data_IF_285009751054
#
_entry.id   IF_285009751054
#
_cell.length_a   1.000
_cell.length_b   1.000
_cell.length_c   1.000
_cell.angle_alpha   90.00
_cell.angle_beta   90.00
_cell.angle_gamma   90.00
#
_symmetry.space_group_name_H-M   'P 1'
#
loop_
_entity.id
_entity.type
_entity.pdbx_description
1 polymer ?
#
# COMPACT_ATOMS: atom_id res chain seq x y z
N UNK A 1 -10.34 66.89 -11.74
CA UNK A 1 -9.09 65.91 -12.32
C UNK A 1 -8.66 64.93 -11.41
N UNK A 2 -8.92 63.82 -11.78
CA UNK A 2 -9.17 62.78 -10.78
C UNK A 2 -7.62 62.36 -10.23
N UNK A 3 -7.74 61.62 -8.91
CA UNK A 3 -7.01 60.37 -8.10
C UNK A 3 -7.59 59.41 -8.12
N UNK A 4 -7.22 58.42 -8.10
CA UNK A 4 -7.61 57.29 -7.32
C UNK A 4 -7.98 55.62 -7.99
N UNK A 5 -7.10 55.19 -8.43
CA UNK A 5 -6.97 53.59 -9.26
C UNK A 5 -6.94 53.10 -7.72
N UNK A 6 -7.87 52.45 -7.29
CA UNK A 6 -8.11 51.16 -6.26
C UNK A 6 -7.49 50.05 -6.60
N UNK A 7 -6.47 49.77 -6.63
CA UNK A 7 -6.33 47.95 -7.01
C UNK A 7 -6.92 47.32 -6.68
N UNK A 8 -7.88 46.44 -7.30
CA UNK A 8 -8.49 45.91 -6.35
C UNK A 8 -7.54 43.92 -6.58
N UNK A 9 -6.72 43.40 -5.39
CA UNK A 9 -6.38 42.40 -5.08
C UNK A 9 -6.84 41.33 -5.51
N UNK A 10 -7.01 40.62 -6.89
CA UNK A 10 -7.74 39.62 -7.50
C UNK A 10 -7.03 38.07 -6.07
N UNK A 11 -7.47 37.54 -5.21
CA UNK A 11 -7.43 36.32 -4.60
C UNK A 11 -7.82 35.53 -6.22
N UNK A 12 -6.72 34.68 -6.04
CA UNK A 12 -6.35 33.64 -7.48
C UNK A 12 -6.88 32.49 -6.40
N UNK A 13 -7.82 31.96 -6.37
CA UNK A 13 -8.78 30.52 -6.14
C UNK A 13 -7.42 29.52 -6.47
N UNK A 14 -7.31 28.69 -5.47
CA UNK A 14 -5.55 28.03 -5.17
C UNK A 14 -5.99 26.25 -6.02
N UNK A 15 -7.70 26.18 -6.30
CA UNK A 15 -7.95 24.95 -6.64
C UNK A 15 -9.17 25.28 -7.74
N UNK A 16 -9.13 24.79 -8.56
CA UNK A 16 -10.43 25.49 -9.71
C UNK A 16 -11.10 23.98 -9.36
N UNK A 17 -11.98 23.18 -8.29
CA UNK A 17 -12.88 22.61 -7.93
C UNK A 17 -13.52 22.16 -9.66
N UNK A 18 -13.46 21.66 -10.57
CA UNK A 18 -14.18 20.64 -11.78
C UNK A 18 -15.51 20.25 -10.65
N UNK A 19 -16.45 20.55 -9.94
CA UNK A 19 -17.54 19.59 -9.12
C UNK A 19 -18.14 19.23 -10.16
N UNK A 20 -17.93 17.68 -10.74
CA UNK A 20 -18.60 16.95 -11.46
C UNK A 20 -18.91 16.10 -10.63
N UNK A 21 -19.88 16.03 -9.75
CA UNK A 21 -20.81 14.91 -9.37
C UNK A 21 -21.49 14.14 -10.56
N UNK A 22 -20.93 12.22 -10.02
CA UNK A 22 -21.23 10.94 -10.13
C UNK A 22 -22.86 11.22 -10.14
N UNK A 23 -23.45 11.02 -11.06
CA UNK A 23 -25.18 10.77 -10.95
C UNK A 23 -25.89 10.10 -10.74
N UNK A 24 -24.99 9.01 -10.28
CA UNK A 24 -25.45 7.32 -9.43
C UNK A 24 -25.47 7.70 -7.88
N UNK A 25 -24.77 8.37 -7.22
CA UNK A 25 -24.64 8.70 -5.83
C UNK A 25 -26.25 9.84 -5.49
N UNK A 26 -26.56 10.22 -6.12
CA UNK A 26 -27.78 10.95 -5.86
C UNK A 26 -29.22 9.94 -5.20
N UNK A 27 -29.06 8.99 -4.92
CA UNK A 27 -29.93 8.00 -4.19
C UNK A 27 -29.73 7.76 -2.95
N UNK A 28 -28.41 7.92 -2.58
CA UNK A 28 -27.59 8.04 -1.11
C UNK A 28 -27.93 8.80 -0.57
N UNK A 29 -27.79 10.34 -1.35
CA UNK A 29 -27.60 11.76 -0.76
C UNK A 29 -29.35 12.79 -0.67
N UNK A 30 -29.91 11.72 -0.47
CA UNK A 30 -32.04 12.24 0.00
C UNK A 30 -32.16 12.63 0.74
N UNK A 31 -31.01 11.54 2.49
CA UNK A 31 -31.89 11.79 3.50
C UNK A 31 -30.57 12.56 4.40
N UNK A 32 -31.43 14.29 4.68
CA UNK A 32 -30.98 15.16 4.80
C UNK A 32 -30.31 15.45 6.11
N UNK A 33 -29.62 14.53 6.78
CA UNK A 33 -28.55 15.08 7.68
C UNK A 33 -27.43 14.16 7.62
N UNK A 34 -26.45 14.76 7.15
CA UNK A 34 -24.72 14.63 6.68
C UNK A 34 -24.31 14.60 8.59
N UNK A 35 -23.41 13.37 8.87
CA UNK A 35 -23.45 12.93 10.49
C UNK A 35 -22.41 14.05 10.61
N UNK A 36 -22.26 14.36 11.92
CA UNK A 36 -21.07 14.78 12.27
C UNK A 36 -19.95 14.65 11.63
N UNK A 37 -19.73 13.31 11.53
CA UNK A 37 -18.82 12.23 11.21
C UNK A 37 -18.53 12.68 9.70
N UNK A 38 -19.24 12.75 9.02
CA UNK A 38 -19.34 13.08 7.27
C UNK A 38 -18.97 14.52 7.32
N UNK A 39 -19.29 15.88 7.91
CA UNK A 39 -19.16 17.10 8.07
C UNK A 39 -17.28 17.08 8.52
N UNK A 40 -16.75 16.18 9.21
CA UNK A 40 -15.75 16.65 9.74
C UNK A 40 -14.35 15.79 8.88
N UNK A 41 -14.91 14.84 8.32
CA UNK A 41 -14.02 14.10 6.77
C UNK A 41 -14.01 14.89 6.04
N UNK A 42 -14.89 15.92 5.31
CA UNK A 42 -15.20 16.57 4.56
C UNK A 42 -14.66 17.86 4.49
N UNK A 43 -14.61 18.51 5.83
CA UNK A 43 -13.88 19.68 6.52
C UNK A 43 -12.51 19.52 6.35
N UNK A 44 -12.27 18.25 6.83
CA UNK A 44 -10.27 18.01 6.98
C UNK A 44 -10.12 17.84 5.39
N UNK A 45 -10.80 17.37 4.27
CA UNK A 45 -10.60 16.61 2.87
C UNK A 45 -10.13 18.42 2.45
N UNK A 46 -10.91 19.71 2.56
CA UNK A 46 -11.42 20.85 1.86
C UNK A 46 -10.02 21.66 2.59
N UNK A 47 -9.20 21.38 3.92
CA UNK A 47 -8.26 22.05 4.41
C UNK A 47 -6.69 21.17 4.08
N UNK A 48 -6.34 20.07 3.49
CA UNK A 48 -5.57 19.60 3.48
C UNK A 48 -4.38 20.16 2.86
N UNK A 49 -4.58 21.16 1.58
CA UNK A 49 -3.62 21.61 0.68
C UNK A 49 -3.39 22.90 1.75
N UNK A 50 -3.91 23.44 2.49
CA UNK A 50 -3.25 24.56 3.50
C UNK A 50 -2.59 24.39 4.84
N UNK A 51 -3.04 23.09 5.10
CA UNK A 51 -2.50 22.14 5.94
C UNK A 51 -0.39 22.07 5.46
N UNK A 52 -0.75 21.58 4.32
CA UNK A 52 0.60 20.93 3.92
C UNK A 52 1.34 22.45 3.20
N UNK A 53 0.77 23.07 2.59
CA UNK A 53 1.18 24.29 2.40
C UNK A 53 1.98 25.16 3.92
N UNK A 54 1.36 25.26 4.76
CA UNK A 54 1.63 25.84 6.15
C UNK A 54 3.12 25.35 6.36
N UNK A 55 2.95 24.02 6.33
CA UNK A 55 4.19 23.27 7.22
C UNK A 55 4.91 23.59 6.37
N UNK A 56 5.04 23.17 4.81
CA UNK A 56 6.15 23.70 3.48
C UNK A 56 6.81 24.82 3.78
N UNK A 57 5.70 26.10 4.51
CA UNK A 57 6.63 27.41 5.15
C UNK A 57 6.97 27.13 6.28
N UNK A 58 6.90 26.54 7.07
CA UNK A 58 7.57 26.19 8.49
C UNK A 58 8.22 25.37 8.30
N UNK A 59 8.88 24.51 7.38
CA UNK A 59 9.49 23.57 7.73
C UNK A 59 11.11 23.60 7.18
N UNK A 60 12.08 23.12 8.36
CA UNK A 60 13.84 22.84 7.39
C UNK A 60 13.52 22.46 6.33
N UNK A 61 15.00 23.16 5.48
CA UNK A 61 15.48 22.47 4.08
C UNK A 61 15.42 20.65 4.20
N UNK A 62 15.87 20.25 5.39
CA UNK A 62 15.70 18.63 6.01
C UNK A 62 14.70 18.07 5.54
N UNK A 63 13.36 18.85 6.61
CA UNK A 63 12.31 18.49 6.00
C UNK A 63 11.34 18.41 4.84
N UNK A 64 11.44 19.67 4.36
CA UNK A 64 11.20 19.83 2.47
C UNK A 64 11.92 18.52 1.41
N UNK A 65 13.14 17.91 1.89
CA UNK A 65 13.70 17.22 0.97
C UNK A 65 12.89 15.76 1.64
N UNK A 66 12.98 15.15 2.74
CA UNK A 66 12.61 13.98 3.44
C UNK A 66 10.68 14.02 2.76
N UNK A 67 9.87 15.43 3.22
CA UNK A 67 8.91 15.26 2.10
C UNK A 67 8.58 14.89 1.07
N UNK A 68 9.71 15.42 0.02
CA UNK A 68 9.94 15.35 -1.34
C UNK A 68 9.92 14.09 -1.90
N UNK A 69 10.84 13.04 -0.99
CA UNK A 69 11.29 11.58 -1.11
C UNK A 69 10.10 10.85 -0.85
N UNK A 70 9.45 11.15 0.10
CA UNK A 70 8.31 10.28 0.80
C UNK A 70 6.89 10.56 -0.25
N UNK A 71 6.99 11.81 -0.20
CA UNK A 71 5.70 12.04 -1.62
C UNK A 71 6.18 11.33 -2.89
N UNK A 72 7.29 11.49 -3.58
CA UNK A 72 7.29 10.43 -5.05
C UNK A 72 7.03 8.79 -4.71
N UNK A 73 7.76 8.39 -3.81
CA UNK A 73 8.07 7.20 -3.47
C UNK A 73 6.26 6.59 -3.01
N UNK A 74 5.58 7.26 -2.61
CA UNK A 74 4.06 7.00 -2.31
C UNK A 74 3.41 6.95 -3.31
N UNK A 75 3.47 8.53 -4.07
CA UNK A 75 2.78 8.75 -6.20
C UNK A 75 3.46 7.38 -6.65
N UNK A 76 4.33 7.44 -6.86
CA UNK A 76 5.01 6.36 -7.23
C UNK A 76 4.26 4.76 -7.41
N UNK A 77 4.06 4.51 -5.98
CA UNK A 77 3.17 3.08 -5.48
C UNK A 77 2.14 3.19 -5.88
N UNK A 78 1.22 4.13 -5.64
CA UNK A 78 -0.08 4.91 -5.66
C UNK A 78 -0.57 4.48 -7.74
N UNK A 79 -0.03 5.21 -8.45
CA UNK A 79 -0.01 5.07 -9.68
C UNK A 79 -0.32 3.86 -9.91
N UNK A 80 0.54 2.54 -10.04
CA UNK A 80 0.20 1.71 -9.96
C UNK A 80 -1.08 0.92 -9.96
N UNK A 81 -1.46 1.29 -8.67
CA UNK A 81 -3.08 1.01 -8.82
C UNK A 81 -4.00 1.91 -9.01
N UNK A 82 -3.85 3.23 -9.21
CA UNK A 82 -4.49 4.42 -9.61
C UNK A 82 -5.61 3.96 -11.30
N UNK A 83 -4.44 2.70 -12.04
CA UNK A 83 -4.20 2.92 -13.62
C UNK A 83 -5.57 1.83 -13.65
N UNK A 84 -5.33 1.15 -12.82
CA UNK A 84 -6.44 -0.49 -13.57
C UNK A 84 -7.97 0.49 -12.11
N UNK A 85 -8.23 1.03 -11.76
CA UNK A 85 -9.35 1.39 -11.24
C UNK A 85 -9.74 3.17 -10.40
N UNK A 86 -10.91 3.53 -10.53
CA UNK A 86 -11.11 4.53 -10.50
C UNK A 86 -11.71 4.83 -8.91
N UNK A 87 -11.60 3.98 -8.12
CA UNK A 87 -11.77 3.15 -6.64
C UNK A 87 -11.29 2.31 -6.04
N UNK A 88 -10.35 3.20 -4.84
CA UNK A 88 -9.57 2.61 -4.05
C UNK A 88 -9.74 2.55 -2.40
N UNK A 89 -9.44 0.93 -2.18
CA UNK A 89 -9.69 1.18 -0.77
C UNK A 89 -8.20 0.92 -0.14
N UNK A 90 -7.81 1.88 0.87
CA UNK A 90 -6.10 2.07 1.21
C UNK A 90 -6.02 1.31 2.23
N UNK A 91 -5.70 0.95 2.55
CA UNK A 91 -5.01 -0.80 3.30
C UNK A 91 -4.00 0.39 4.18
N UNK A 92 -4.32 1.01 5.46
CA UNK A 92 -3.61 1.66 6.12
C UNK A 92 -1.85 0.73 6.93
N UNK A 93 -0.76 0.51 6.65
CA UNK A 93 -0.12 -0.06 7.52
C UNK A 93 0.05 0.80 8.95
N UNK A 94 0.14 0.08 9.84
CA UNK A 94 0.38 0.29 11.13
C UNK A 94 1.42 1.51 12.14
N UNK A 95 2.68 1.10 10.84
CA UNK A 95 3.52 2.43 11.04
C UNK A 95 2.89 4.18 10.43
N UNK A 96 2.19 3.73 9.43
CA UNK A 96 1.40 4.98 8.85
C UNK A 96 -0.11 5.54 9.95
N UNK A 97 -0.50 4.60 10.60
CA UNK A 97 -1.07 4.93 11.62
C UNK A 97 -0.58 5.58 12.85
N UNK A 98 0.61 4.59 13.01
CA UNK A 98 1.74 5.98 14.38
C UNK A 98 2.15 7.32 13.65
N UNK A 99 2.02 7.35 12.78
CA UNK A 99 2.64 8.50 12.21
C UNK A 99 1.43 9.27 12.21
N UNK A 100 -0.03 9.68 11.93
CA UNK A 100 -0.95 10.29 11.92
C UNK A 100 -1.28 10.23 13.66
N UNK A 101 -1.39 9.68 14.43
CA UNK A 101 -1.75 9.29 15.57
C UNK A 101 -0.58 10.48 16.59
N UNK A 102 0.90 10.07 16.36
CA UNK A 102 1.88 10.92 17.38
C UNK A 102 2.28 12.04 16.27
N UNK A 103 2.14 12.50 15.29
CA UNK A 103 2.43 13.27 14.07
C UNK A 103 2.87 14.88 15.28
N UNK A 104 2.24 15.09 16.37
CA UNK A 104 2.41 16.60 17.33
C UNK A 104 3.30 16.38 18.00
N UNK A 105 3.93 15.08 18.25
CA UNK A 105 4.93 15.04 19.16
C UNK A 105 6.70 15.65 18.81
N UNK A 106 6.56 16.56 20.36
CA UNK A 106 7.81 17.67 19.53
C UNK A 106 9.12 17.12 19.06
N UNK A 107 9.05 15.28 19.37
CA UNK A 107 11.14 14.65 19.38
C UNK A 107 10.51 13.78 17.42
N UNK A 108 9.40 13.80 17.49
CA UNK A 108 8.57 13.04 15.93
C UNK A 108 8.33 14.10 14.44
N UNK A 109 9.59 14.59 14.41
CA UNK A 109 9.85 15.59 13.32
C UNK A 109 9.49 14.62 12.17
N UNK A 110 10.02 13.56 12.07
CA UNK A 110 10.02 12.83 10.86
C UNK A 110 8.81 11.94 10.52
N UNK A 111 7.94 11.86 11.62
CA UNK A 111 6.22 11.14 11.55
C UNK A 111 5.74 12.41 10.50
N UNK A 112 6.13 13.80 11.21
CA UNK A 112 4.95 15.07 10.80
C UNK A 112 5.52 15.30 9.61
N UNK A 113 6.89 14.99 9.11
CA UNK A 113 6.97 15.29 7.60
C UNK A 113 6.09 14.08 6.84
N UNK A 114 5.88 12.72 6.84
CA UNK A 114 5.89 11.51 6.49
C UNK A 114 3.95 11.70 6.60
N UNK A 115 3.17 12.34 7.63
CA UNK A 115 1.87 12.90 7.85
C UNK A 115 1.55 13.75 6.83
N UNK A 116 2.44 14.95 6.55
CA UNK A 116 1.95 15.88 5.34
C UNK A 116 2.12 15.28 3.83
N UNK A 117 3.02 14.45 3.64
CA UNK A 117 3.69 13.73 2.54
C UNK A 117 2.44 13.00 2.29
N UNK A 118 1.39 12.17 2.91
CA UNK A 118 0.59 11.35 3.35
C UNK A 118 -0.71 12.29 2.75
N UNK A 119 -0.76 13.48 3.17
CA UNK A 119 -1.73 14.57 3.11
C UNK A 119 -2.09 14.58 1.76
N UNK A 120 -0.50 15.17 1.25
CA UNK A 120 -0.95 15.71 -0.16
C UNK A 120 -0.82 14.49 -1.18
N UNK A 121 -0.45 13.65 -1.03
CA UNK A 121 -0.59 12.20 -1.56
C UNK A 121 -2.10 11.93 -2.05
N UNK A 122 -2.76 11.83 -1.31
CA UNK A 122 -4.48 11.69 -0.99
C UNK A 122 -5.03 13.37 -1.73
N UNK A 123 -4.36 14.47 -1.65
CA UNK A 123 -4.83 15.24 -2.67
C UNK A 123 -4.48 15.07 -3.71
N UNK A 124 -3.24 14.66 -4.19
CA UNK A 124 -3.13 14.20 -6.00
C UNK A 124 -4.38 13.08 -5.92
N UNK A 125 -4.57 11.70 -5.49
CA UNK A 125 -5.11 10.78 -5.44
C UNK A 125 -6.99 11.64 -5.86
N UNK A 126 -7.19 12.12 -5.02
CA UNK A 126 -8.49 12.72 -5.48
C UNK A 126 -8.62 13.98 -6.48
N UNK A 127 -8.00 14.93 -6.09
CA UNK A 127 -8.46 16.40 -6.94
C UNK A 127 -7.46 15.96 -8.04
N UNK A 128 -6.54 15.57 -8.88
CA UNK A 128 -5.98 15.22 -9.54
C UNK A 128 -6.12 14.07 -10.49
N UNK A 129 -6.03 12.85 -9.63
CA UNK A 129 -6.43 11.50 -10.18
C UNK A 129 -7.92 11.13 -10.59
N UNK A 130 -8.56 11.71 -9.78
CA UNK A 130 -10.22 11.86 -10.03
C UNK A 130 -10.64 10.48 -9.27
N UNK A 131 -9.86 10.27 -7.94
CA UNK A 131 -10.12 9.03 -7.32
C UNK A 131 -11.11 8.80 -6.30
N UNK A 132 -11.74 8.07 -6.27
CA UNK A 132 -12.71 8.04 -4.93
C UNK A 132 -11.68 6.53 -3.86
N UNK A 133 -11.21 7.27 -2.86
CA UNK A 133 -10.85 6.57 -2.33
C UNK A 133 -11.74 6.40 -0.40
N UNK A 134 -10.80 5.20 -0.24
CA UNK A 134 -11.55 5.25 1.02
C UNK A 134 -10.25 4.25 2.16
N UNK A 135 -10.07 4.81 3.61
CA UNK A 135 -9.09 4.10 4.14
C UNK A 135 -9.52 2.70 4.86
N UNK A 136 -9.20 1.24 4.80
CA UNK A 136 -9.46 0.14 5.38
C UNK A 136 -8.74 0.28 6.54
N UNK A 137 -8.79 -0.32 7.15
CA UNK A 137 -8.39 -0.75 9.08
C UNK A 137 -8.31 -2.09 9.16
N UNK A 138 -7.61 -2.85 9.28
CA UNK A 138 -7.70 -4.44 9.77
C UNK A 138 -8.00 -4.51 11.07
N UNK A 139 -8.21 -5.77 11.63
CA UNK A 139 -8.25 -6.16 12.80
C UNK A 139 -6.44 -6.62 13.16
N UNK A 140 -5.55 -6.91 12.38
CA UNK A 140 -4.03 -6.94 12.85
C UNK A 140 -3.52 -5.71 12.77
N UNK A 141 -3.95 -4.46 12.06
CA UNK A 141 -3.44 -3.45 12.38
C UNK A 141 -3.78 -2.91 13.89
N UNK A 142 -5.36 -2.97 14.13
CA UNK A 142 -6.05 -2.46 15.44
C UNK A 142 -5.01 -3.46 16.57
N UNK A 143 -4.59 -4.42 16.58
CA UNK A 143 -3.93 -5.37 17.49
C UNK A 143 -2.74 -4.43 17.65
N UNK A 144 -2.13 -4.46 17.00
CA UNK A 144 -0.51 -3.81 16.70
C UNK A 144 -0.59 -2.34 17.75
N UNK A 145 -1.70 -1.65 17.02
CA UNK A 145 -1.65 -0.18 17.71
C UNK A 145 -2.45 -0.75 18.78
N UNK A 146 -2.99 -1.55 19.78
CA UNK A 146 -3.33 -1.56 20.92
C UNK A 146 -1.96 -1.86 21.64
N UNK A 147 -1.23 -2.51 21.58
CA UNK A 147 0.21 -2.84 21.65
C UNK A 147 -0.46 -4.21 22.02
N UNK A 148 -0.79 -5.20 21.04
CA UNK A 148 -0.98 -6.49 21.72
C UNK A 148 -2.39 -7.13 22.21
N UNK A 149 -3.31 -5.86 22.66
CA UNK A 149 -4.47 -6.12 22.99
C UNK A 149 -4.35 -5.48 24.49
N UNK A 150 -3.79 -4.98 24.73
CA UNK A 150 -3.54 -3.86 25.87
C UNK A 150 -4.26 -3.10 26.23
N UNK A 151 -4.78 -2.26 25.64
CA UNK A 151 -5.47 -1.67 25.12
C UNK A 151 -6.76 -1.42 25.31
N UNK A 152 -8.16 -1.21 25.27
CA UNK A 152 -9.64 -1.01 26.05
C UNK A 152 -10.07 -0.98 24.03
N UNK A 153 -10.61 -1.78 23.03
CA UNK A 153 -10.87 -1.87 21.92
C UNK A 153 -11.56 -1.04 21.20
N UNK A 154 -12.73 -0.54 22.31
CA UNK A 154 -13.44 0.39 21.59
C UNK A 154 -13.07 1.65 21.73
N UNK A 155 -12.20 2.33 22.90
CA UNK A 155 -11.62 3.62 22.76
C UNK A 155 -10.45 3.59 21.74
N UNK A 156 -9.48 2.35 21.24
CA UNK A 156 -8.74 2.34 20.17
C UNK A 156 -9.47 2.59 19.08
N UNK A 157 -10.61 2.19 19.18
CA UNK A 157 -11.05 2.13 17.28
C UNK A 157 -12.08 3.15 17.28
N UNK A 158 -12.07 3.83 18.29
CA UNK A 158 -12.62 5.58 18.15
C UNK A 158 -11.62 6.24 17.45
N UNK A 159 -10.76 6.50 18.42
CA UNK A 159 -9.12 7.12 18.37
C UNK A 159 -8.83 6.69 16.88
N UNK A 160 -8.96 5.60 15.92
CA UNK A 160 -8.30 5.55 15.28
C UNK A 160 -9.58 5.61 14.13
N UNK A 161 -10.35 5.88 14.18
CA UNK A 161 -11.84 6.48 13.05
C UNK A 161 -11.85 7.72 13.02
N UNK A 162 -11.52 8.52 14.32
CA UNK A 162 -10.90 9.95 14.79
C UNK A 162 -10.04 10.75 13.75
N UNK A 163 -8.95 9.76 13.75
CA UNK A 163 -7.44 9.60 13.38
C UNK A 163 -7.34 9.94 12.05
N UNK A 164 -8.09 8.99 11.28
CA UNK A 164 -8.83 8.90 9.91
C UNK A 164 -9.69 9.76 9.47
N UNK A 165 -10.45 10.26 10.02
CA UNK A 165 -11.23 11.56 9.45
C UNK A 165 -10.71 12.53 9.46
N UNK A 166 -9.69 13.02 10.16
CA UNK A 166 -8.21 14.21 10.06
C UNK A 166 -7.71 14.16 8.91
N UNK A 167 -7.55 12.96 7.91
CA UNK A 167 -7.07 12.83 6.64
C UNK A 167 -8.23 12.88 5.52
N UNK A 168 -9.07 13.24 6.18
CA UNK A 168 -10.53 13.87 5.29
C UNK A 168 -10.57 12.00 4.62
N UNK A 169 -10.75 11.18 4.71
CA UNK A 169 -10.92 9.91 4.35
C UNK A 169 -12.11 8.97 5.80
N UNK A 170 -12.81 8.43 5.11
CA UNK A 170 -14.22 7.70 5.56
C UNK A 170 -13.17 6.14 6.27
N UNK A 171 -13.54 5.64 6.96
CA UNK A 171 -13.00 4.36 7.77
C UNK A 171 -13.92 3.60 7.20
N UNK A 172 -13.04 2.40 6.76
CA UNK A 172 -13.84 0.84 6.65
C UNK A 172 -13.02 0.11 7.61
N UNK A 173 -13.48 -0.95 8.38
CA UNK A 173 -13.25 -2.01 8.69
C UNK A 173 -13.60 -3.09 7.99
N UNK A 174 -12.20 -3.87 7.44
CA UNK A 174 -12.10 -5.00 7.11
C UNK A 174 -12.53 -6.33 7.88
N UNK A 175 -13.03 -7.75 7.84
CA UNK A 175 -13.29 -8.11 8.16
C UNK A 175 -14.07 -8.30 9.78
N UNK A 176 -14.36 -7.00 10.02
CA UNK A 176 -15.30 -7.02 11.53
C UNK A 176 -16.79 -6.09 10.86
N UNK A 177 -17.43 -6.95 11.62
CA UNK A 177 -18.77 -6.57 11.59
C UNK A 177 -19.32 -6.01 13.07
N UNK A 178 -18.57 -5.85 13.66
CA UNK A 178 -18.92 -5.26 15.16
C UNK A 178 -17.66 -5.14 15.90
N UNK A 179 -17.58 -4.24 17.14
CA UNK A 179 -16.65 -3.85 17.79
C UNK A 179 -16.16 -5.03 18.99
N UNK A 180 -17.85 -5.67 19.22
CA UNK A 180 -18.06 -6.97 19.92
C UNK A 180 -17.05 -8.35 19.60
N UNK A 181 -16.70 -8.31 18.45
CA UNK A 181 -16.45 -9.64 17.92
C UNK A 181 -13.99 -9.28 17.54
N UNK A 182 -14.14 -7.83 17.93
CA UNK A 182 -13.09 -7.47 17.98
C UNK A 182 -11.64 -8.53 19.06
N UNK A 183 -13.07 -8.63 20.02
CA UNK A 183 -11.87 -9.46 21.10
C UNK A 183 -11.48 -11.08 20.65
N UNK A 184 -12.33 -11.67 20.01
CA UNK A 184 -11.88 -12.83 19.60
C UNK A 184 -10.97 -13.01 18.64
N UNK A 185 -11.12 -11.82 17.50
CA UNK A 185 -10.10 -11.71 16.56
C UNK A 185 -8.87 -11.54 16.77
N UNK A 186 -8.60 -10.82 17.94
CA UNK A 186 -7.18 -10.39 18.71
C UNK A 186 -6.87 -11.57 19.51
N UNK A 187 -7.49 -12.37 19.84
CA UNK A 187 -7.12 -14.01 20.59
C UNK A 187 -6.42 -15.01 19.17
N UNK A 188 -7.66 -14.84 17.99
CA UNK A 188 -7.17 -15.55 16.81
C UNK A 188 -5.52 -15.38 16.69
N UNK A 189 -5.70 -14.00 16.42
CA UNK A 189 -4.15 -13.35 15.69
C UNK A 189 -3.07 -13.38 16.63
N UNK A 190 -3.43 -13.42 18.12
CA UNK A 190 -2.26 -13.80 18.92
C UNK A 190 -1.72 -15.43 19.21
N UNK A 191 -3.36 -15.96 18.63
CA UNK A 191 -2.75 -17.40 18.61
C UNK A 191 -1.81 -17.83 17.38
N UNK A 192 -2.16 -17.31 16.21
CA UNK A 192 -1.34 -17.06 14.91
C UNK A 192 0.14 -17.34 14.88
N UNK A 193 0.53 -15.48 15.90
CA UNK A 193 1.59 -15.06 16.13
C UNK A 193 2.38 -16.00 16.55
N UNK A 194 1.83 -16.87 17.85
CA UNK A 194 2.89 -17.75 18.55
C UNK A 194 2.95 -18.90 17.85
N UNK A 195 2.18 -19.38 16.79
CA UNK A 195 2.70 -20.53 15.91
C UNK A 195 3.98 -19.80 14.43
N UNK A 196 3.39 -18.78 14.27
CA UNK A 196 4.52 -17.78 13.15
C UNK A 196 5.69 -17.67 14.05
N UNK A 197 5.53 -17.16 15.06
CA UNK A 197 7.07 -17.28 16.07
C UNK A 197 7.89 -18.93 16.31
N UNK A 198 6.96 -19.82 16.56
CA UNK A 198 8.11 -21.17 16.30
C UNK A 198 8.01 -21.52 15.63
N UNK A 199 7.78 -21.34 14.54
CA UNK A 199 7.88 -21.64 12.55
C UNK A 199 9.45 -20.75 12.71
N UNK A 200 9.30 -19.14 12.88
CA UNK A 200 10.76 -18.13 12.85
C UNK A 200 11.82 -19.04 13.50
N UNK A 201 10.97 -19.35 14.77
CA UNK A 201 12.31 -19.74 15.45
C UNK A 201 12.75 -21.40 15.11
N UNK A 202 12.05 -22.36 14.71
CA UNK A 202 12.68 -23.79 14.31
C UNK A 202 13.65 -23.05 12.97
N UNK A 203 13.31 -22.37 12.15
CA UNK A 203 13.70 -21.91 10.88
C UNK A 203 15.08 -21.21 11.76
N UNK A 204 15.00 -20.47 12.11
CA UNK A 204 16.55 -19.78 12.80
C UNK A 204 17.72 -20.60 13.32
N UNK A 205 17.10 -21.75 14.22
CA UNK A 205 17.91 -23.24 14.67
C UNK A 205 18.70 -23.80 14.04
N UNK A 206 17.93 -24.15 12.71
CA UNK A 206 18.28 -25.13 11.96
C UNK A 206 19.33 -23.96 11.23
N UNK A 207 20.32 -25.53 10.63
CA UNK A 207 21.12 -25.20 9.28
C UNK A 207 20.39 -25.28 8.27
N UNK A 208 21.12 -24.34 6.98
CA UNK A 208 20.40 -24.12 5.86
C UNK A 208 21.61 -24.85 4.72
N UNK A 209 22.29 -24.96 4.90
CA UNK A 209 23.75 -25.40 4.13
C UNK A 209 22.45 -26.93 3.36
N UNK A 210 22.49 -27.04 2.02
CA UNK A 210 21.93 -27.81 1.30
C UNK A 210 23.12 -27.86 0.23
N UNK A 211 22.71 -29.41 -0.01
CA UNK A 211 22.85 -29.75 -1.42
C UNK A 211 22.06 -29.41 -2.94
N UNK A 212 22.27 -28.44 -3.63
CA UNK A 212 21.43 -27.94 -4.94
C UNK A 212 21.10 -28.78 -6.16
N UNK A 213 22.31 -30.06 -6.37
CA UNK A 213 22.78 -31.05 -6.88
C UNK A 213 21.28 -31.42 -7.71
N UNK A 214 20.70 -31.40 -8.70
CA UNK A 214 19.47 -32.24 -9.79
C UNK A 214 20.03 -33.67 -9.47
N UNK A 215 18.59 -34.03 -9.78
CA UNK A 215 19.06 -35.56 -10.61
C UNK A 215 19.31 -36.02 -11.91
N UNK A 216 19.33 -34.50 -12.99
CA UNK A 216 19.91 -34.59 -13.69
C UNK A 216 21.01 -34.30 -14.14
N UNK A 217 22.17 -35.08 -14.77
CA UNK A 217 23.29 -34.26 -15.29
C UNK A 217 23.64 -33.08 -15.37
N UNK A 218 24.05 -31.82 -14.50
CA UNK A 218 24.05 -30.34 -14.44
C UNK A 218 22.85 -29.76 -14.19
N UNK A 219 21.62 -31.13 -13.63
CA UNK A 219 20.76 -29.92 -12.79
C UNK A 219 20.92 -29.11 -11.71
N UNK A 220 19.95 -28.44 -11.16
CA UNK A 220 19.45 -27.61 -10.01
C UNK A 220 19.03 -27.44 -9.82
N UNK A 221 18.58 -28.18 -8.67
CA UNK A 221 17.23 -27.81 -7.23
C UNK A 221 16.95 -26.36 -7.12
N UNK A 222 15.60 -26.37 -7.62
CA UNK A 222 15.11 -24.48 -7.43
C UNK A 222 15.20 -24.49 -5.84
N UNK A 223 15.60 -23.73 -5.73
CA UNK A 223 15.87 -22.94 -4.02
C UNK A 223 14.55 -23.02 -3.63
N UNK A 224 13.44 -22.11 -3.92
CA UNK A 224 12.26 -21.86 -3.55
C UNK A 224 11.24 -23.25 -3.11
N UNK A 225 12.31 -24.30 -4.61
CA UNK A 225 10.97 -25.55 -4.03
C UNK A 225 11.45 -25.92 -2.93
N UNK A 226 13.27 -25.89 -3.06
CA UNK A 226 13.84 -26.66 -1.23
C UNK A 226 12.96 -26.06 -0.08
N UNK A 227 12.89 -24.88 0.05
CA UNK A 227 12.20 -23.70 0.80
C UNK A 227 11.25 -24.03 1.12
N UNK A 228 9.91 -24.68 0.54
CA UNK A 228 9.07 -24.98 0.30
C UNK A 228 8.61 -26.12 0.80
N UNK A 229 9.27 -27.19 0.54
CA UNK A 229 9.45 -28.29 0.71
C UNK A 229 9.59 -28.66 2.34
N UNK A 230 10.85 -27.94 3.03
CA UNK A 230 11.16 -27.89 4.53
C UNK A 230 10.30 -26.92 5.28
N UNK A 231 10.01 -26.10 4.51
CA UNK A 231 9.27 -24.96 5.22
C UNK A 231 8.31 -25.71 6.65
N UNK A 232 8.14 -24.95 7.91
CA UNK A 232 7.40 -25.26 8.88
C UNK A 232 5.62 -25.47 8.63
N UNK A 233 4.83 -26.54 8.56
CA UNK A 233 3.55 -26.32 8.65
C UNK A 233 2.68 -25.23 9.73
N UNK A 234 2.28 -24.53 9.38
CA UNK A 234 1.98 -23.65 10.59
C UNK A 234 0.29 -23.30 10.69
N UNK A 235 -0.34 -24.24 11.46
CA UNK A 235 -1.88 -24.14 11.89
C UNK A 235 -2.52 -22.63 12.23
N UNK A 236 -3.27 -21.66 11.12
CA UNK A 236 -3.29 -20.55 11.24
C UNK A 236 -5.13 -20.56 11.27
N UNK A 237 -5.19 -19.49 11.92
CA UNK A 237 -6.85 -19.29 11.93
C UNK A 237 -7.49 -18.06 11.70
N UNK A 238 -6.44 -16.93 11.84
CA UNK A 238 -6.95 -15.37 11.53
C UNK A 238 -6.19 -15.17 9.41
N UNK A 239 -4.71 -15.28 9.80
CA UNK A 239 -3.96 -14.83 8.44
C UNK A 239 -3.80 -16.04 7.04
N UNK A 240 -3.70 -16.15 6.27
CA UNK A 240 -4.04 -16.28 5.06
C UNK A 240 -2.78 -17.43 5.02
N UNK A 241 -3.21 -18.84 5.19
CA UNK A 241 -1.34 -19.38 5.33
C UNK A 241 -0.83 -19.65 4.20
N UNK A 242 -1.21 -19.30 2.59
CA UNK A 242 -0.38 -19.14 2.20
C UNK A 242 0.34 -17.59 1.84
N UNK A 243 -0.07 -16.74 2.36
CA UNK A 243 0.89 -15.78 2.63
C UNK A 243 1.84 -15.58 4.04
N UNK A 244 1.78 -16.45 4.82
CA UNK A 244 2.21 -16.81 5.71
C UNK A 244 3.57 -17.95 5.59
N UNK A 245 3.32 -19.08 5.00
CA UNK A 245 3.96 -19.85 4.26
C UNK A 245 5.34 -19.25 3.28
N UNK A 246 4.51 -18.35 2.36
CA UNK A 246 5.46 -17.49 1.48
C UNK A 246 6.23 -16.55 1.93
N UNK A 247 6.10 -16.26 3.29
CA UNK A 247 7.12 -15.15 4.14
C UNK A 247 7.97 -15.89 4.46
N UNK A 248 7.77 -17.64 4.93
CA UNK A 248 8.40 -18.32 6.09
C UNK A 248 9.49 -18.48 4.90
N UNK A 249 8.78 -19.29 3.66
CA UNK A 249 10.13 -19.83 2.68
C UNK A 249 10.99 -18.52 2.09
N UNK A 250 10.97 -17.47 2.22
CA UNK A 250 11.61 -16.00 2.03
C UNK A 250 12.85 -16.04 3.39
N UNK A 251 12.13 -16.05 4.31
CA UNK A 251 13.65 -15.80 5.55
C UNK A 251 14.53 -17.26 4.81
N UNK A 252 13.56 -18.22 4.92
CA UNK A 252 14.43 -19.72 4.89
C UNK A 252 15.47 -19.63 3.37
N UNK A 253 14.81 -18.80 2.12
CA UNK A 253 15.68 -18.77 1.07
C UNK A 253 16.72 -17.77 1.24
N UNK A 254 16.66 -16.90 2.39
CA UNK A 254 17.85 -15.71 2.41
C UNK A 254 18.86 -16.34 3.46
N UNK A 255 18.27 -17.44 4.39
CA UNK A 255 19.39 -18.26 5.11
C UNK A 255 20.22 -19.38 3.98
N UNK A 256 19.82 -19.88 3.47
CA UNK A 256 20.34 -20.74 2.15
C UNK A 256 21.05 -19.60 1.08
N UNK A 257 20.86 -18.79 1.03
CA UNK A 257 21.50 -17.98 0.33
C UNK A 257 22.96 -17.49 1.20
N UNK A 258 22.84 -17.66 2.16
CA UNK A 258 24.25 -17.04 3.20
C UNK A 258 24.66 -18.24 3.40
N UNK A 259 24.53 -19.11 4.05
CA UNK A 259 25.07 -20.77 4.09
C UNK A 259 25.54 -20.92 3.06
N UNK A 260 25.23 -20.67 2.05
CA UNK A 260 25.38 -21.92 0.48
C UNK A 260 26.44 -21.25 -0.76
N UNK A 261 27.35 -20.45 0.18
CA UNK A 261 28.12 -19.51 -1.19
C UNK A 261 28.67 -20.08 -1.94
N UNK A 262 28.84 -21.38 -1.80
CA UNK A 262 29.93 -22.40 -2.72
C UNK A 262 29.18 -22.81 -4.34
N UNK A 263 27.75 -22.56 -3.62
CA UNK A 263 26.61 -22.90 -4.59
C UNK A 263 26.14 -21.95 -5.98
N UNK A 264 27.11 -21.39 -6.22
CA UNK A 264 26.70 -20.33 -7.37
C UNK A 264 25.79 -20.13 -8.20
N UNK A 265 25.55 -21.72 -8.84
CA UNK A 265 24.26 -21.65 -9.63
C UNK A 265 23.09 -21.77 -9.30
N UNK A 266 22.84 -22.40 -8.13
CA UNK A 266 21.66 -22.12 -7.29
C UNK A 266 21.68 -20.85 -6.58
N UNK A 267 22.39 -20.06 -6.49
CA UNK A 267 22.22 -18.65 -5.88
C UNK A 267 21.69 -17.87 -7.13
N UNK A 268 21.93 -18.09 -8.04
CA UNK A 268 21.05 -17.11 -9.01
C UNK A 268 19.44 -17.82 -9.13
N UNK A 269 19.14 -18.45 -8.88
CA UNK A 269 17.82 -18.33 -8.77
C UNK A 269 17.10 -18.28 -7.25
N UNK A 270 17.99 -17.73 -6.07
CA UNK A 270 17.49 -17.11 -4.94
C UNK A 270 17.42 -15.83 -5.26
N UNK A 271 16.20 -15.29 -4.21
CA UNK A 271 16.33 -13.87 -4.19
C UNK A 271 17.29 -13.48 -3.58
N UNK A 272 17.91 -12.29 -3.77
CA UNK A 272 19.17 -11.47 -3.53
C UNK A 272 18.71 -10.77 -2.25
N UNK A 273 19.21 -11.25 -1.15
CA UNK A 273 19.26 -10.86 0.03
C UNK A 273 19.54 -9.30 0.56
N UNK A 274 19.74 -8.73 -0.48
CA UNK A 274 20.19 -7.66 -0.43
C UNK A 274 18.45 -6.85 -0.52
N UNK A 275 18.10 -7.31 -1.40
CA UNK A 275 16.44 -6.85 -1.53
C UNK A 275 15.84 -7.01 -0.51
N UNK A 276 15.39 -6.18 0.48
CA UNK A 276 14.93 -5.55 1.47
C UNK A 276 13.02 -5.98 1.39
N UNK A 277 13.00 -6.62 0.20
CA UNK A 277 11.37 -6.80 -0.42
C UNK A 277 10.35 -7.92 0.28
N UNK A 278 11.22 -8.67 1.31
CA UNK A 278 10.38 -9.74 2.08
C UNK A 278 11.22 -9.96 3.69
N UNK A 279 11.83 -9.06 4.12
CA UNK A 279 12.24 -8.99 6.04
C UNK A 279 10.89 -8.57 6.52
N UNK A 280 10.06 -9.04 6.34
CA UNK A 280 8.23 -8.96 6.95
C UNK A 280 8.32 -9.09 8.43
N UNK A 281 8.56 -10.19 8.31
CA UNK A 281 8.70 -10.70 9.89
C UNK A 281 9.66 -11.14 10.59
N UNK A 282 9.83 -10.26 12.14
CA UNK A 282 10.76 -10.70 12.95
C UNK A 282 10.35 -11.06 13.99
N UNK A 283 10.87 -11.69 14.87
CA UNK A 283 10.99 -12.10 16.36
C UNK A 283 11.50 -11.57 17.21
N UNK A 284 10.56 -10.64 18.22
CA UNK A 284 10.78 -10.26 19.04
C UNK A 284 10.68 -10.85 20.64
N UNK A 285 11.32 -10.35 21.49
CA UNK A 285 11.07 -11.04 23.04
C UNK A 285 9.76 -11.36 23.17
N UNK A 286 8.55 -10.48 22.90
CA UNK A 286 7.30 -10.41 22.77
C UNK A 286 6.31 -10.78 22.20
N UNK A 287 6.69 -11.06 20.82
CA UNK A 287 6.18 -11.56 19.87
C UNK A 287 6.81 -11.55 18.15
N UNK A 288 5.89 -11.55 17.48
CA UNK A 288 6.08 -11.15 16.11
C UNK A 288 5.91 -9.91 15.66
N UNK A 289 6.83 -8.96 14.98
CA UNK A 289 6.57 -7.61 14.60
C UNK A 289 6.28 -8.30 12.98
N UNK A 290 5.29 -7.21 12.63
CA UNK A 290 5.11 -7.64 11.23
C UNK A 290 3.71 -7.99 10.45
N UNK A 291 2.82 -8.62 11.83
CA UNK A 291 1.70 -8.55 11.33
C UNK A 291 0.65 -8.12 10.61
N UNK A 292 0.58 -6.61 10.86
CA UNK A 292 -0.23 -5.75 9.80
C UNK A 292 0.56 -5.94 8.23
N UNK A 293 1.85 -5.90 7.92
CA UNK A 293 2.72 -6.26 6.49
C UNK A 293 1.82 -7.58 6.05
N UNK A 294 1.60 -8.33 6.67
CA UNK A 294 0.96 -9.73 6.14
C UNK A 294 -0.58 -8.95 5.56
N UNK A 295 -1.27 -8.51 5.75
CA UNK A 295 -2.40 -8.04 5.41
C UNK A 295 -2.10 -7.42 4.27
N UNK A 296 -1.64 -6.59 4.64
CA UNK A 296 -1.43 -5.36 2.96
C UNK A 296 -0.50 -6.49 2.08
N UNK A 297 -0.30 -7.51 2.39
CA UNK A 297 0.67 -8.47 1.24
C UNK A 297 -0.59 -8.94 1.04
N UNK A 298 -1.56 -10.00 2.02
CA UNK A 298 -2.40 -10.49 1.23
C UNK A 298 -3.75 -9.70 0.65
N UNK A 299 -4.36 -8.67 1.35
CA UNK A 299 -5.18 -7.90 0.11
C UNK A 299 -5.15 -6.76 -0.78
N UNK A 300 -3.47 -6.75 -0.41
CA UNK A 300 -2.85 -5.78 -1.72
C UNK A 300 -1.95 -6.08 -3.05
N UNK A 301 -2.08 -7.41 -3.05
CA UNK A 301 -1.88 -7.95 -4.15
C UNK A 301 -2.50 -7.91 -5.21
N UNK A 302 -2.38 -6.56 -6.17
CA UNK A 302 -2.80 -6.22 -7.49
C UNK A 302 -2.57 -7.38 -8.52
N UNK A 303 -1.73 -8.15 -8.61
CA UNK A 303 -1.40 -9.57 -9.70
C UNK A 303 -2.58 -10.60 -9.50
N UNK A 304 -3.18 -10.43 -7.86
CA UNK A 304 -4.15 -11.47 -7.33
C UNK A 304 -5.50 -10.90 -7.16
N UNK A 305 -5.48 -9.81 -7.07
CA UNK A 305 -6.63 -9.12 -7.22
C UNK A 305 -7.42 -8.79 -8.74
N UNK A 306 -6.48 -8.59 -9.39
CA UNK A 306 -6.50 -8.78 -11.01
C UNK A 306 -7.11 -9.99 -11.64
N UNK A 307 -6.44 -11.13 -11.48
CA UNK A 307 -6.71 -12.27 -11.67
C UNK A 307 -7.68 -13.00 -11.34
N UNK A 308 -8.32 -12.63 -9.91
CA UNK A 308 -9.42 -13.07 -9.23
C UNK A 308 -10.63 -12.14 -9.36
N UNK A 309 -10.53 -11.00 -10.13
CA UNK A 309 -11.29 -10.19 -10.73
C UNK A 309 -12.16 -8.99 -9.28
N UNK A 310 -11.45 -8.85 -8.36
CA UNK A 310 -11.66 -8.51 -7.18
C UNK A 310 -12.95 -7.32 -7.64
N UNK A 311 -13.94 -6.83 -6.58
CA UNK A 311 -15.03 -6.02 -6.91
C UNK A 311 -14.06 -5.09 -6.62
N UNK A 312 -13.41 -4.78 -6.28
CA UNK A 312 -12.67 -3.65 -5.78
C UNK A 312 -10.73 -3.76 -5.37
N UNK A 313 -10.23 -2.52 -5.73
CA UNK A 313 -8.96 -3.00 -5.97
C UNK A 313 -8.50 -2.22 -4.90
N UNK A 314 -7.83 -2.68 -3.94
CA UNK A 314 -7.38 -2.12 -2.76
C UNK A 314 -5.58 -2.00 -2.67
N UNK A 315 -5.12 -0.83 -1.94
CA UNK A 315 -4.23 -0.47 -2.24
C UNK A 315 -3.43 -0.30 -0.85
N UNK A 316 -1.87 -0.81 -0.47
CA UNK A 316 -1.53 -1.10 0.53
C UNK A 316 -0.61 0.69 0.81
N UNK A 317 -0.30 1.18 1.85
CA UNK A 317 0.27 1.96 2.19
C UNK A 317 1.03 2.42 3.01
N UNK A 318 2.22 2.39 2.46
CA UNK A 318 3.10 2.13 3.73
C UNK A 318 4.60 2.88 3.56
N UNK A 319 5.38 3.40 4.56
CA UNK A 319 6.66 4.40 4.59
C UNK A 319 8.01 3.39 4.48
N UNK A 320 7.80 2.11 4.73
CA UNK A 320 8.78 1.41 4.49
C UNK A 320 9.46 0.60 3.39
N UNK A 321 10.41 1.00 3.27
CA UNK A 321 11.10 0.82 1.78
C UNK A 321 11.22 -0.64 1.20
N UNK A 322 11.22 -1.64 2.40
CA UNK A 322 11.04 -2.94 2.01
C UNK A 322 9.32 -3.37 1.71
N UNK A 323 8.66 -3.23 2.40
CA UNK A 323 7.32 -3.47 1.98
C UNK A 323 6.64 -2.70 0.60
N UNK A 324 6.82 -1.27 0.68
CA UNK A 324 6.28 -0.97 -0.23
C UNK A 324 7.27 -1.65 -1.60
N UNK A 325 8.53 -1.78 -2.12
CA UNK A 325 9.07 -2.77 -3.03
C UNK A 325 8.86 -4.17 -3.17
N UNK A 326 7.93 -4.61 -1.94
CA UNK A 326 7.71 -5.82 -1.92
C UNK A 326 5.91 -5.62 -2.70
N UNK A 327 5.52 -4.70 -2.82
CA UNK A 327 4.14 -4.12 -3.32
C UNK A 327 4.00 -3.75 -4.18
N UNK A 328 4.85 -3.20 -4.93
CA UNK A 328 5.67 -2.75 -6.01
C UNK A 328 5.69 -3.55 -7.00
N UNK A 329 6.60 -4.53 -6.61
CA UNK A 329 6.90 -6.01 -7.50
C UNK A 329 5.54 -7.16 -7.59
N UNK A 330 4.36 -6.94 -6.74
CA UNK A 330 3.22 -7.39 -6.87
C UNK A 330 1.95 -6.53 -7.83
N UNK A 331 2.46 -5.20 -7.70
CA UNK A 331 1.73 -4.10 -8.81
C UNK A 331 1.35 -4.75 -10.18
N UNK A 332 1.74 -5.65 -10.57
CA UNK A 332 1.31 -5.73 -11.55
C UNK A 332 -0.38 -6.62 -12.16
N UNK A 333 -0.86 -6.09 -13.71
CA UNK A 333 -2.03 -6.76 -13.63
C UNK A 333 -1.79 -8.08 -14.66
N UNK A 334 -2.57 -8.85 -13.83
CA UNK A 334 -2.50 -10.04 -14.54
C UNK A 334 -3.74 -10.46 -15.19
N UNK A 335 -4.16 -11.53 -16.25
CA UNK A 335 -4.85 -11.52 -16.95
C UNK A 335 -5.00 -13.10 -17.51
N UNK A 336 -5.66 -13.84 -17.26
CA UNK A 336 -5.91 -15.25 -17.34
C UNK A 336 -7.01 -16.27 -18.36
N UNK A 337 -6.87 -17.04 -19.20
CA UNK A 337 -7.59 -17.40 -19.83
C UNK A 337 -7.62 -18.97 -19.70
N UNK A 338 -8.60 -19.78 -19.59
CA UNK A 338 -8.20 -20.87 -18.88
C UNK A 338 -9.03 -21.88 -19.99
N UNK A 339 -8.24 -22.88 -21.26
CA UNK A 339 -8.75 -23.51 -22.62
C UNK A 339 -8.08 -24.49 -22.45
N UNK A 340 -8.89 -25.98 -21.75
CA UNK A 340 -8.74 -27.35 -21.58
C UNK A 340 -8.20 -28.25 -23.22
N UNK A 341 -7.25 -28.31 -23.77
CA UNK A 341 -7.04 -29.02 -24.46
C UNK A 341 -7.73 -30.50 -24.38
N UNK A 342 -8.37 -31.06 -25.36
CA UNK A 342 -9.46 -32.53 -25.55
C UNK A 342 -10.66 -32.12 -25.04
N UNK A 343 -11.41 -30.93 -24.45
CA UNK A 343 -12.22 -30.91 -23.74
C UNK A 343 -13.11 -29.73 -24.82
N UNK A 344 -12.29 -28.37 -24.80
CA UNK A 344 -13.06 -27.12 -25.57
C UNK A 344 -12.93 -27.72 -26.56
N UNK A 345 -13.80 -27.03 -27.72
CA UNK A 345 -13.91 -27.09 -29.19
C UNK A 345 -13.14 -26.60 -29.36
N UNK A 346 -12.29 -26.71 -30.72
CA UNK A 346 -10.78 -26.23 -31.09
C UNK A 346 -11.20 -24.98 -31.17
N UNK A 347 -12.03 -24.45 -32.14
CA UNK A 347 -12.53 -22.95 -32.98
C UNK A 347 -13.01 -22.19 -31.97
N UNK A 348 -13.54 -22.56 -30.89
CA UNK A 348 -14.47 -21.61 -29.75
C UNK A 348 -13.20 -21.92 -28.84
N UNK A 349 -12.67 -22.02 -27.96
CA UNK A 349 -10.91 -22.29 -28.08
C UNK A 349 -10.17 -20.95 -28.59
N UNK A 350 -10.17 -21.14 -29.69
CA UNK A 350 -9.06 -20.36 -30.91
C UNK A 350 -9.87 -18.85 -30.50
N UNK A 351 -11.19 -18.86 -30.66
CA UNK A 351 -11.68 -17.64 -30.76
C UNK A 351 -11.87 -16.95 -29.08
N UNK A 352 -12.16 -18.11 -28.50
CA UNK A 352 -11.54 -17.47 -27.01
C UNK A 352 -10.69 -16.58 -26.41
N UNK A 353 -9.21 -17.23 -27.17
CA UNK A 353 -8.21 -17.07 -26.90
C UNK A 353 -7.44 -15.23 -27.99
N UNK A 354 -8.37 -15.40 -28.56
CA UNK A 354 -8.28 -13.91 -29.66
C UNK A 354 -8.92 -13.11 -29.20
N UNK A 355 -10.29 -13.37 -27.82
CA UNK A 355 -10.52 -12.57 -27.97
C UNK A 355 -10.06 -11.66 -26.66
N UNK A 356 -9.36 -12.77 -25.69
CA UNK A 356 -8.60 -12.37 -24.45
C UNK A 356 -7.46 -11.47 -25.45
N UNK A 357 -7.13 -12.34 -26.20
CA UNK A 357 -5.72 -11.30 -26.67
C UNK A 357 -5.81 -9.97 -26.68
N UNK A 358 -6.92 -9.48 -27.77
CA UNK A 358 -7.94 -8.26 -27.60
C UNK A 358 -8.38 -7.62 -26.38
N UNK A 359 -8.58 -7.96 -25.69
CA UNK A 359 -9.75 -7.83 -24.40
C UNK A 359 -8.19 -7.43 -23.18
N UNK A 360 -7.33 -7.78 -23.33
CA UNK A 360 -6.17 -8.17 -22.85
C UNK A 360 -5.18 -6.68 -23.28
N UNK A 361 -4.83 -6.36 -24.58
CA UNK A 361 -4.50 -5.18 -25.08
C UNK A 361 -5.18 -3.91 -24.93
N UNK A 362 -6.36 -4.40 -25.20
CA UNK A 362 -7.31 -2.95 -24.42
C UNK A 362 -7.20 -2.36 -23.11
N UNK A 363 -6.94 -3.56 -22.13
CA UNK A 363 -6.69 -3.12 -20.89
C UNK A 363 -5.40 -2.30 -20.27
N UNK A 364 -4.45 -3.23 -20.82
CA UNK A 364 -3.02 -2.35 -20.98
C UNK A 364 -2.97 -1.22 -21.74
N UNK A 365 -3.49 -1.37 -23.19
CA UNK A 365 -3.80 0.40 -23.66
C UNK A 365 -3.98 1.37 -22.62
N UNK A 366 -5.38 0.80 -21.94
CA UNK A 366 -6.36 1.94 -20.86
C UNK A 366 -5.14 2.26 -19.18
N UNK A 367 -4.99 1.03 -18.94
CA UNK A 367 -3.60 1.17 -18.31
C UNK A 367 -2.42 2.32 -18.79
N UNK A 368 -2.09 2.12 -19.87
CA UNK A 368 -0.67 3.00 -20.10
C UNK A 368 -0.97 4.58 -20.66
N UNK A 369 -2.58 4.56 -20.73
CA UNK A 369 -2.90 6.01 -21.08
C UNK A 369 -3.24 6.71 -20.00
N UNK A 370 -3.62 5.99 -18.78
CA UNK A 370 -3.69 6.37 -17.71
C UNK A 370 -2.81 6.92 -16.91
N UNK A 371 -1.96 6.05 -16.66
CA UNK A 371 -0.69 5.99 -16.41
C UNK A 371 0.12 7.21 -17.17
N UNK A 372 0.35 7.74 -18.34
CA UNK A 372 0.53 9.12 -18.76
C UNK A 372 0.07 10.39 -18.66
N UNK A 373 -1.27 9.76 -18.14
CA UNK A 373 -2.21 11.15 -17.71
C UNK A 373 -1.84 11.52 -16.16
N UNK A 374 -1.61 10.21 -15.24
CA UNK A 374 -0.95 10.34 -13.61
C UNK A 374 -0.31 11.14 -13.69
N UNK A 375 1.57 10.21 -14.15
CA UNK A 375 2.74 11.07 -14.38
C UNK A 375 2.71 12.28 -14.56
N UNK A 376 1.56 13.15 -16.18
CA UNK A 376 1.61 14.32 -15.92
C UNK A 376 0.66 15.48 -14.63
N UNK A 377 0.00 14.41 -14.53
CA UNK A 377 -1.18 15.28 -13.09
C UNK A 377 0.12 15.10 -12.28
N UNK A 378 0.83 14.43 -12.03
CA UNK A 378 1.55 14.69 -10.73
C UNK A 378 2.57 15.60 -10.98
N UNK A 379 2.86 15.55 -11.53
CA UNK A 379 4.07 16.44 -12.46
C UNK A 379 3.93 18.14 -12.29
N UNK A 380 2.42 18.43 -12.66
CA UNK A 380 1.48 19.25 -12.25
C UNK A 380 1.34 19.68 -10.75
N UNK A 381 1.25 18.48 -10.24
CA UNK A 381 1.38 18.70 -8.45
C UNK A 381 2.42 19.20 -7.84
N UNK A 382 3.54 18.62 -8.14
CA UNK A 382 4.68 18.89 -7.99
C UNK A 382 5.19 19.93 -8.40
N UNK A 383 4.78 20.86 -9.50
CA UNK A 383 5.49 22.70 -9.60
C UNK A 383 4.85 23.23 -8.60
N UNK A 384 3.81 22.97 -8.00
CA UNK A 384 2.91 23.44 -7.28
C UNK A 384 3.44 23.61 -5.65
N UNK A 385 3.96 22.43 -5.52
CA UNK A 385 4.80 22.30 -4.09
C UNK A 385 6.34 22.66 -4.08
N UNK A 386 6.53 22.76 -5.45
CA UNK A 386 8.15 23.86 -5.80
C UNK A 386 8.01 25.05 -5.84
N UNK A 387 6.97 25.72 -5.74
CA UNK A 387 6.62 26.83 -5.84
C UNK A 387 6.33 27.40 -4.73
N UNK A 388 5.92 26.05 -3.89
CA UNK A 388 5.37 27.14 -2.66
C UNK A 388 6.79 27.10 -1.45
N UNK A 389 8.01 25.84 -1.66
CA UNK A 389 9.01 25.62 -0.97
C UNK A 389 9.95 26.82 -1.74
N UNK A 390 9.73 27.84 -2.73
CA UNK A 390 10.63 28.46 -3.16
C UNK A 390 11.93 27.94 -3.69
N UNK A 391 12.11 26.76 -4.29
CA UNK A 391 13.17 25.91 -5.18
C UNK A 391 13.56 26.64 -6.70
N UNK A 392 14.16 26.86 -7.24
CA UNK A 392 14.51 27.74 -8.35
C UNK A 392 14.36 26.85 -9.74
N UNK A 393 13.50 28.01 -9.97
CA UNK A 393 12.72 26.73 -11.32
C UNK A 393 13.50 25.90 -12.30
N UNK A 394 15.30 25.55 -12.23
CA UNK A 394 15.83 25.42 -13.39
C UNK A 394 16.93 24.15 -12.79
N UNK A 395 16.81 23.68 -11.95
CA UNK A 395 16.96 22.55 -11.37
C UNK A 395 17.16 21.08 -11.76
N UNK A 396 16.23 20.67 -12.83
CA UNK A 396 16.18 19.84 -13.13
C UNK A 396 15.31 19.12 -14.78
N UNK A 397 15.95 19.77 -15.28
CA UNK A 397 16.35 19.41 -16.82
C UNK A 397 17.69 18.52 -17.66
N UNK A 398 18.02 18.24 -16.30
CA UNK A 398 19.54 16.91 -17.09
C UNK A 398 19.33 15.86 -16.05
N UNK A 399 18.25 15.29 -15.54
CA UNK A 399 18.07 13.77 -14.78
C UNK A 399 17.25 12.91 -15.35
N UNK A 400 17.82 12.04 -16.60
CA UNK A 400 16.90 11.06 -16.83
C UNK A 400 16.50 10.67 -15.68
N UNK A 401 14.90 9.88 -15.87
CA UNK A 401 14.22 8.78 -14.76
C UNK A 401 14.17 8.02 -15.86
#
# INVERSE_FOLDING_TARGET
MGLGRIQQTKQMKFFGHQKRYSTNDAVVFASGTESTFEKKVMAARAGRDQCVEAFLKAASDEEKRNFITAFFDLVELLTYYATVSERLFIFIDNNVLQDILKRDGEREARRRTRYHALLAVLAVAEDHFILDIFACVTPAVLYEAAYRGSRRIPELQAEVVDAIAQLGLMTHFVGVNSTEELGGLFKAIRCDELAIRAALDKIKSQSWARNFAGTLPGGTLIPLGVAERECPQVSLSYFDPWYVKFLLMHDIEKRMFAENSNQKKARRFMTNPQEKAFSVLKTKDDGVEGLGDIELMTYCDLGSQTLGRAPHITFGLTFDDGLRKALQRRATVRSQVSVRGGVDNAREGASRISYFFADSARRTNKAERRRKEYVEAAQKAFRFIRDAIGLPKDAGASGSV
#
